data_IF_489671174568
#
_entry.id   IF_489671174568
#
_cell.length_a   1.000
_cell.length_b   1.000
_cell.length_c   1.000
_cell.angle_alpha   90.00
_cell.angle_beta   90.00
_cell.angle_gamma   90.00
#
_symmetry.space_group_name_H-M   'P 1'
#
loop_
_entity.id
_entity.type
_entity.pdbx_description
1 polymer ?
#
# COMPACT_ATOMS: atom_id res chain seq x y z
N UNK A 1 52.04 -47.15 -23.03
CA UNK A 1 53.32 -46.75 -22.71
C UNK A 1 53.32 -45.76 -24.30
N UNK A 2 53.26 -44.64 -24.44
CA UNK A 2 53.91 -43.62 -25.78
C UNK A 2 53.24 -43.92 -26.84
N UNK A 3 53.02 -42.85 -27.63
CA UNK A 3 53.24 -41.60 -28.31
C UNK A 3 52.54 -41.10 -28.96
N UNK A 4 51.37 -39.85 -28.79
CA UNK A 4 51.79 -38.63 -29.40
C UNK A 4 51.16 -38.55 -31.36
N UNK A 5 50.32 -37.48 -31.44
CA UNK A 5 50.36 -36.30 -31.86
C UNK A 5 49.80 -36.54 -33.40
N UNK A 6 48.95 -35.82 -33.74
CA UNK A 6 48.50 -34.97 -34.65
C UNK A 6 46.68 -34.37 -35.01
N UNK A 7 46.92 -32.91 -34.54
CA UNK A 7 46.37 -32.11 -34.98
C UNK A 7 45.59 -31.56 -36.32
N UNK A 8 43.97 -31.86 -36.20
CA UNK A 8 43.93 -30.81 -37.33
C UNK A 8 42.00 -30.65 -37.25
N UNK A 9 41.47 -29.56 -37.06
CA UNK A 9 40.86 -27.94 -38.23
C UNK A 9 40.00 -29.07 -38.93
N UNK A 10 38.18 -27.86 -38.69
CA UNK A 10 37.83 -27.57 -39.59
C UNK A 10 36.96 -26.30 -38.77
N UNK A 11 36.72 -25.51 -38.57
CA UNK A 11 36.37 -24.70 -39.73
C UNK A 11 34.74 -24.89 -40.20
N UNK A 12 34.18 -23.23 -40.15
CA UNK A 12 32.58 -23.24 -40.46
C UNK A 12 32.77 -23.28 -42.27
N UNK A 13 31.26 -23.82 -42.61
CA UNK A 13 30.20 -23.80 -43.63
C UNK A 13 29.07 -22.84 -43.45
N UNK A 14 29.38 -21.62 -44.17
CA UNK A 14 27.77 -21.12 -44.18
C UNK A 14 26.54 -21.59 -45.05
N UNK A 15 25.21 -21.55 -44.29
CA UNK A 15 24.26 -21.53 -45.59
C UNK A 15 23.50 -20.69 -44.96
N UNK A 16 23.53 -19.17 -46.12
CA UNK A 16 22.97 -17.85 -45.78
C UNK A 16 21.78 -17.86 -46.62
N UNK A 17 20.63 -18.47 -46.57
CA UNK A 17 19.15 -18.44 -47.15
C UNK A 17 18.81 -17.03 -47.28
N UNK A 18 19.36 -16.41 -48.76
CA UNK A 18 19.03 -15.46 -49.05
C UNK A 18 17.43 -15.18 -49.35
N UNK A 19 16.53 -14.03 -48.86
CA UNK A 19 15.31 -13.42 -49.29
C UNK A 19 15.27 -12.34 -49.82
N UNK A 20 15.36 -11.90 -50.98
CA UNK A 20 14.73 -10.47 -51.48
C UNK A 20 13.58 -10.57 -51.43
N UNK A 21 13.42 -9.11 -50.80
CA UNK A 21 11.90 -8.14 -51.37
C UNK A 21 12.33 -7.54 -52.50
N UNK A 22 11.22 -6.96 -53.16
CA UNK A 22 10.86 -6.28 -54.52
C UNK A 22 10.71 -5.34 -53.66
N UNK A 23 11.57 -4.02 -53.52
CA UNK A 23 10.85 -2.82 -53.32
C UNK A 23 12.28 -2.03 -52.45
N UNK A 24 13.09 -0.96 -53.31
CA UNK A 24 14.16 -0.52 -53.25
C UNK A 24 14.14 0.47 -52.50
N UNK A 25 13.88 0.21 -50.74
CA UNK A 25 14.82 0.94 -49.82
C UNK A 25 15.58 0.28 -48.74
N UNK A 26 16.60 1.00 -48.26
CA UNK A 26 17.74 0.94 -47.51
C UNK A 26 17.20 0.19 -46.01
N UNK A 27 17.30 -0.60 -45.82
CA UNK A 27 16.62 -1.15 -44.54
C UNK A 27 17.79 -0.99 -43.20
N UNK A 28 17.65 -0.16 -42.41
CA UNK A 28 18.82 0.43 -41.62
C UNK A 28 19.11 -0.67 -40.59
N UNK A 29 20.39 -1.06 -40.48
CA UNK A 29 21.03 -2.06 -39.04
C UNK A 29 19.97 -1.90 -38.24
N UNK A 30 19.20 -3.44 -37.97
CA UNK A 30 18.73 -3.70 -36.63
C UNK A 30 19.62 -4.04 -35.91
N UNK A 31 19.95 -2.94 -34.58
CA UNK A 31 20.50 -2.47 -33.55
C UNK A 31 19.66 -3.95 -32.71
N UNK A 32 20.46 -5.10 -32.62
CA UNK A 32 20.05 -6.14 -31.49
C UNK A 32 20.95 -5.81 -30.22
N UNK A 33 19.10 -5.42 -29.51
CA UNK A 33 19.57 -4.75 -28.55
C UNK A 33 20.51 -5.60 -27.47
N UNK A 34 21.25 -5.59 -27.14
CA UNK A 34 22.43 -6.45 -25.52
C UNK A 34 21.31 -5.73 -24.81
N UNK A 35 21.32 -6.79 -23.49
CA UNK A 35 20.49 -6.69 -22.42
C UNK A 35 22.16 -5.88 -21.28
N UNK A 36 21.42 -4.80 -21.16
CA UNK A 36 22.26 -4.10 -20.05
C UNK A 36 22.68 -4.73 -19.35
N UNK A 37 23.89 -4.43 -18.64
CA UNK A 37 24.06 -5.35 -17.38
C UNK A 37 23.53 -4.65 -16.07
N UNK A 38 23.60 -6.02 -15.09
CA UNK A 38 22.90 -5.81 -13.84
C UNK A 38 23.20 -4.54 -13.14
N UNK A 39 24.43 -4.37 -13.09
CA UNK A 39 25.13 -3.24 -12.24
C UNK A 39 24.96 -1.96 -12.95
N UNK A 40 24.24 -1.62 -13.93
CA UNK A 40 24.07 -0.40 -14.06
C UNK A 40 22.37 -0.68 -14.06
N UNK A 41 22.00 -1.16 -14.55
CA UNK A 41 20.00 -0.98 -13.74
C UNK A 41 20.04 -0.68 -12.19
N UNK A 42 20.91 -1.35 -11.45
CA UNK A 42 20.93 -0.63 -9.70
C UNK A 42 21.74 1.20 -9.65
N UNK A 43 22.76 1.12 -10.55
CA UNK A 43 23.31 2.55 -10.42
C UNK A 43 22.24 3.58 -11.15
N UNK A 44 21.23 3.20 -12.11
CA UNK A 44 20.21 4.03 -12.55
C UNK A 44 19.33 3.65 -11.36
N UNK A 45 18.89 3.03 -10.51
CA UNK A 45 17.73 3.00 -9.95
C UNK A 45 18.38 4.24 -8.51
N UNK A 46 19.44 3.72 -8.10
CA UNK A 46 19.81 4.38 -7.04
C UNK A 46 20.25 5.87 -7.32
N UNK A 47 20.50 6.54 -8.47
CA UNK A 47 20.39 7.85 -9.12
C UNK A 47 18.84 8.32 -8.39
N UNK A 48 17.90 7.55 -8.59
CA UNK A 48 16.57 7.75 -8.16
C UNK A 48 16.37 7.77 -6.64
N UNK A 49 16.96 7.23 -6.22
CA UNK A 49 17.12 7.22 -4.39
C UNK A 49 17.63 8.26 -3.83
N UNK A 50 17.66 9.90 -4.64
CA UNK A 50 18.35 11.33 -4.12
C UNK A 50 17.11 10.99 -2.62
N UNK A 51 17.56 11.85 -1.22
CA UNK A 51 17.39 11.57 0.17
C UNK A 51 15.95 12.19 0.69
N UNK A 52 14.98 12.32 -0.74
CA UNK A 52 13.71 12.85 -0.52
C UNK A 52 12.47 12.06 -1.07
N UNK A 53 12.74 10.51 -1.11
CA UNK A 53 11.87 9.67 -1.33
C UNK A 53 11.66 8.69 0.10
N UNK A 54 12.05 8.93 1.00
CA UNK A 54 12.02 8.14 2.16
C UNK A 54 11.11 6.82 2.24
N UNK A 55 9.61 7.00 1.87
CA UNK A 55 8.92 6.22 1.81
C UNK A 55 9.15 4.86 0.78
N UNK A 56 10.14 5.21 -0.20
CA UNK A 56 10.92 4.47 -1.31
C UNK A 56 11.87 3.69 -0.72
N UNK A 57 12.56 4.18 -0.05
CA UNK A 57 13.73 3.52 1.13
C UNK A 57 13.17 2.57 1.75
N UNK A 58 11.87 2.80 2.48
CA UNK A 58 11.40 2.53 3.21
C UNK A 58 10.78 1.30 2.80
N UNK A 59 10.30 1.02 1.69
CA UNK A 59 9.64 -0.22 1.18
C UNK A 59 10.64 -1.21 0.59
N UNK A 60 11.89 -0.39 0.08
CA UNK A 60 13.20 -1.22 0.03
C UNK A 60 13.14 -1.79 1.33
N UNK A 61 13.99 -1.28 2.27
CA UNK A 61 14.00 -2.01 3.43
C UNK A 61 13.50 -3.16 4.05
N UNK A 62 11.99 -3.00 3.91
CA UNK A 62 11.08 -3.92 3.99
C UNK A 62 11.01 -5.13 2.98
N UNK A 63 11.86 -5.03 2.32
CA UNK A 63 12.21 -6.53 1.03
C UNK A 63 10.87 -6.22 0.10
N UNK A 64 10.31 -5.09 -0.19
CA UNK A 64 8.69 -5.41 -1.20
C UNK A 64 9.63 -4.93 -2.56
N UNK A 65 10.35 -4.32 -2.52
CA UNK A 65 10.87 -4.42 -4.37
C UNK A 65 11.91 -5.36 -5.22
N UNK A 66 11.96 -5.77 -5.69
CA UNK A 66 12.56 -6.62 -6.25
C UNK A 66 13.94 -6.95 -6.75
N UNK A 67 14.60 -5.38 -6.23
CA UNK A 67 15.93 -5.29 -6.58
C UNK A 67 16.63 -5.46 -5.07
N UNK A 68 15.68 -6.06 -4.06
CA UNK A 68 16.39 -6.42 -3.19
C UNK A 68 16.76 -8.10 -3.04
N UNK A 69 18.21 -8.67 -3.91
CA UNK A 69 18.43 -9.71 -3.92
C UNK A 69 18.97 -10.18 -2.31
N UNK A 70 18.97 -9.07 -1.14
CA UNK A 70 19.39 -9.58 -0.21
C UNK A 70 18.34 -10.45 0.59
N UNK A 71 18.63 -11.35 0.20
CA UNK A 71 18.01 -12.78 1.00
C UNK A 71 18.57 -12.68 2.63
N UNK A 72 19.43 -12.33 2.86
CA UNK A 72 19.85 -11.41 4.53
C UNK A 72 18.89 -11.12 5.10
N UNK A 73 18.35 -9.64 4.58
CA UNK A 73 17.02 -8.88 5.19
C UNK A 73 16.04 -9.48 5.12
N UNK A 74 15.11 -10.19 4.33
CA UNK A 74 14.36 -11.29 4.81
C UNK A 74 14.01 -12.11 5.23
N UNK A 75 15.22 -12.99 5.43
CA UNK A 75 15.12 -13.92 6.63
C UNK A 75 15.68 -13.04 8.14
N UNK A 76 15.83 -11.92 8.08
CA UNK A 76 16.04 -11.26 9.20
C UNK A 76 15.09 -10.61 9.48
N UNK A 77 13.97 -10.28 8.58
CA UNK A 77 12.48 -9.45 8.59
C UNK A 77 11.69 -11.17 9.08
N UNK A 78 11.81 -11.90 8.70
CA UNK A 78 10.87 -12.99 8.58
C UNK A 78 11.48 -13.94 10.15
N UNK A 79 12.32 -13.83 10.06
CA UNK A 79 12.96 -14.02 12.07
C UNK A 79 12.05 -13.37 12.87
N UNK A 80 12.18 -12.09 12.85
CA UNK A 80 11.35 -10.92 14.14
C UNK A 80 9.78 -11.53 13.62
N UNK A 81 9.52 -11.84 12.65
CA UNK A 81 8.04 -11.97 12.43
C UNK A 81 7.75 -13.48 13.29
N UNK A 82 8.42 -14.16 13.30
CA UNK A 82 8.61 -15.35 13.74
C UNK A 82 8.58 -15.64 15.26
N UNK A 83 9.50 -14.41 15.32
CA UNK A 83 10.03 -14.45 17.51
C UNK A 83 8.57 -13.46 18.07
N UNK A 84 8.55 -12.34 16.97
CA UNK A 84 7.07 -11.67 17.78
C UNK A 84 5.86 -12.65 17.73
N UNK A 85 5.78 -13.64 16.79
CA UNK A 85 4.62 -14.86 16.95
C UNK A 85 4.22 -15.48 17.87
N UNK A 86 5.68 -16.32 18.14
CA UNK A 86 6.16 -16.66 19.48
C UNK A 86 6.03 -16.43 20.95
N UNK A 87 6.06 -14.72 21.21
CA UNK A 87 6.25 -14.28 22.33
C UNK A 87 4.79 -13.67 22.24
N UNK A 88 3.88 -14.21 21.22
CA UNK A 88 2.61 -13.28 21.53
C UNK A 88 2.06 -14.62 22.10
N UNK A 89 2.25 -15.93 21.61
CA UNK A 89 1.47 -17.02 22.08
C UNK A 89 2.15 -17.53 23.55
N UNK A 90 2.90 -17.07 23.48
CA UNK A 90 3.70 -17.55 24.99
C UNK A 90 2.72 -16.62 26.09
N UNK A 91 2.54 -15.29 25.90
CA UNK A 91 1.87 -14.25 26.66
C UNK A 91 0.44 -14.33 26.80
N UNK A 92 -0.38 -15.50 25.58
CA UNK A 92 -1.66 -15.92 25.85
C UNK A 92 -1.62 -17.10 26.91
N UNK A 93 -0.50 -18.06 26.94
CA UNK A 93 -0.55 -18.99 28.03
C UNK A 93 -0.27 -18.96 28.74
N UNK A 94 0.16 -17.17 29.34
CA UNK A 94 0.52 -16.91 30.46
C UNK A 94 -0.82 -15.97 31.13
N UNK A 95 -1.02 -15.79 30.16
CA UNK A 95 -2.84 -14.75 30.25
C UNK A 95 -4.09 -15.44 30.72
N UNK A 96 -3.74 -17.17 30.46
CA UNK A 96 -4.53 -17.68 29.87
C UNK A 96 -5.96 -17.61 30.82
N UNK A 97 -5.78 -17.11 32.29
CA UNK A 97 -6.39 -17.48 33.39
C UNK A 97 -6.60 -15.85 34.06
N UNK A 98 -6.68 -14.76 33.23
CA UNK A 98 -6.64 -13.72 33.63
C UNK A 98 -7.57 -12.44 32.81
N UNK A 99 -7.67 -11.38 33.28
CA UNK A 99 -9.04 -10.27 31.88
C UNK A 99 -8.15 -10.21 31.41
N UNK A 100 -6.55 -10.11 31.61
CA UNK A 100 -5.73 -9.63 30.57
C UNK A 100 -5.51 -10.91 28.86
N UNK A 101 -6.74 -11.80 29.00
CA UNK A 101 -6.46 -12.37 27.84
C UNK A 101 -6.92 -12.09 26.71
N UNK A 102 -7.89 -11.14 27.16
CA UNK A 102 -8.92 -10.47 26.28
C UNK A 102 -8.20 -9.81 25.20
N UNK A 103 -7.29 -9.40 25.74
CA UNK A 103 -6.34 -7.54 24.88
C UNK A 103 -5.34 -8.64 24.34
N UNK A 104 -4.65 -9.28 25.21
CA UNK A 104 -3.81 -10.23 24.41
C UNK A 104 -4.10 -11.23 22.92
N UNK A 105 -5.71 -11.35 22.89
CA UNK A 105 -6.13 -12.22 22.34
C UNK A 105 -6.21 -11.05 20.81
N UNK A 106 -6.84 -9.83 21.46
CA UNK A 106 -7.49 -8.36 20.60
C UNK A 106 -5.85 -8.37 20.17
N UNK A 107 -4.62 -8.15 20.64
CA UNK A 107 -3.21 -8.05 19.78
C UNK A 107 -3.01 -9.10 18.79
N UNK A 108 -3.07 -10.36 18.93
CA UNK A 108 -2.70 -11.14 18.27
C UNK A 108 -3.45 -11.31 17.27
N UNK A 109 -4.83 -11.17 17.20
CA UNK A 109 -5.53 -10.72 15.79
C UNK A 109 -5.01 -9.72 14.56
N UNK A 110 -4.57 -8.56 15.55
CA UNK A 110 -4.16 -7.37 15.06
C UNK A 110 -2.99 -7.47 14.10
N UNK A 111 -1.73 -8.21 14.99
CA UNK A 111 -0.85 -8.98 14.34
C UNK A 111 -0.85 -10.16 13.35
N UNK A 112 -1.43 -10.97 13.53
CA UNK A 112 -1.55 -11.88 12.26
C UNK A 112 -2.03 -11.27 10.85
N UNK A 113 -2.94 -10.33 10.94
CA UNK A 113 -3.87 -9.77 10.13
C UNK A 113 -2.22 -8.64 9.62
N UNK A 114 -2.04 -7.84 10.44
CA UNK A 114 -0.59 -7.67 9.75
C UNK A 114 0.64 -7.80 9.23
N UNK A 115 0.86 -9.36 9.17
CA UNK A 115 1.32 -10.57 8.85
C UNK A 115 1.07 -10.63 7.91
N UNK A 116 -0.43 -11.33 7.59
CA UNK A 116 -1.08 -11.55 6.16
C UNK A 116 -0.80 -10.08 5.37
N UNK A 117 -1.03 -8.85 5.71
CA UNK A 117 -0.70 -7.70 4.82
C UNK A 117 0.58 -7.72 4.39
N UNK A 118 1.42 -8.29 5.25
CA UNK A 118 3.37 -8.11 4.73
C UNK A 118 3.06 -9.30 3.60
N UNK A 119 2.95 -10.77 3.90
CA UNK A 119 2.67 -11.36 3.24
C UNK A 119 2.16 -11.55 1.53
N UNK A 120 1.13 -10.76 1.96
CA UNK A 120 0.37 -10.58 0.08
C UNK A 120 0.80 -9.24 -0.73
N UNK A 121 1.62 -8.37 0.11
CA UNK A 121 2.92 -7.33 -0.71
C UNK A 121 3.80 -7.93 -1.01
N UNK A 122 4.58 -9.00 -0.34
CA UNK A 122 5.38 -9.66 -0.23
C UNK A 122 5.08 -10.71 -2.13
N UNK A 123 4.21 -10.27 -2.01
CA UNK A 123 4.05 -11.62 -3.03
C UNK A 123 3.62 -11.03 -4.60
N UNK A 124 3.83 -9.48 -4.39
CA UNK A 124 3.43 -8.07 -5.21
C UNK A 124 4.47 -7.74 -5.71
N UNK A 125 5.78 -8.13 -4.64
CA UNK A 125 7.00 -7.19 -5.10
C UNK A 125 7.41 -7.54 -6.76
N UNK A 126 7.18 -8.12 -7.34
CA UNK A 126 7.60 -8.23 -9.10
C UNK A 126 7.19 -7.04 -9.67
N UNK A 127 5.96 -7.04 -9.47
CA UNK A 127 4.62 -5.99 -10.07
C UNK A 127 4.80 -4.84 -9.40
N UNK A 128 4.78 -4.59 -8.06
CA UNK A 128 5.04 -3.20 -7.81
C UNK A 128 5.86 -1.88 -7.80
N UNK A 129 7.43 -2.38 -8.28
CA UNK A 129 8.04 -1.80 -8.97
C UNK A 129 7.72 -0.78 -9.85
N UNK A 130 7.22 -1.97 -11.08
CA UNK A 130 6.79 -1.64 -12.53
C UNK A 130 5.53 -0.66 -11.87
N UNK A 131 4.68 -0.74 -11.30
CA UNK A 131 4.04 0.38 -11.34
C UNK A 131 4.22 1.52 -10.56
N UNK A 132 5.16 1.63 -9.69
CA UNK A 132 5.57 2.73 -9.17
C UNK A 132 6.76 3.59 -10.30
N UNK A 133 7.44 2.97 -11.24
CA UNK A 133 8.44 3.18 -12.40
C UNK A 133 7.39 3.96 -13.08
N UNK A 134 5.89 3.50 -13.78
CA UNK A 134 5.32 3.74 -14.47
C UNK A 134 4.63 5.58 -14.02
N UNK A 135 3.94 4.87 -12.85
CA UNK A 135 3.61 6.81 -12.54
C UNK A 135 5.14 7.87 -12.12
N UNK A 136 6.10 7.52 -11.45
CA UNK A 136 7.74 8.41 -11.36
C UNK A 136 7.41 9.06 -12.77
N UNK A 137 7.67 8.21 -13.67
CA UNK A 137 7.66 8.50 -15.26
C UNK A 137 7.01 9.99 -15.32
N UNK A 138 5.90 9.50 -15.02
CA UNK A 138 4.68 11.12 -16.02
C UNK A 138 4.63 12.04 -14.34
N UNK A 139 4.93 11.82 -13.36
CA UNK A 139 5.47 12.47 -12.24
C UNK A 139 5.56 12.64 -11.08
N UNK A 140 6.66 12.93 -10.67
CA UNK A 140 7.42 13.06 -9.53
C UNK A 140 6.34 12.82 -8.19
N UNK A 141 7.09 11.82 -7.37
CA UNK A 141 5.99 11.35 -6.21
C UNK A 141 6.61 12.66 -5.40
N UNK A 142 5.83 13.86 -5.28
CA UNK A 142 6.15 14.51 -4.32
C UNK A 142 4.94 15.24 -3.13
N UNK A 143 5.33 13.54 -2.04
CA UNK A 143 4.85 13.75 -1.05
C UNK A 143 3.98 15.64 -0.89
N UNK A 144 2.78 15.81 -0.78
CA UNK A 144 2.30 17.06 -0.26
C UNK A 144 2.59 17.17 1.23
N UNK A 145 2.86 18.69 1.88
CA UNK A 145 3.20 18.64 3.35
C UNK A 145 2.28 17.86 4.43
N UNK A 146 1.13 17.68 3.88
CA UNK A 146 -0.01 16.97 4.39
C UNK A 146 0.17 15.31 4.69
N UNK A 147 0.57 14.99 3.79
CA UNK A 147 1.31 13.09 3.50
C UNK A 147 2.59 12.90 4.09
N UNK A 148 3.50 13.83 3.86
CA UNK A 148 4.56 14.27 4.84
C UNK A 148 4.51 14.04 6.13
N UNK A 149 3.60 14.86 7.00
CA UNK A 149 3.05 14.46 8.19
C UNK A 149 2.81 13.53 8.38
N UNK A 150 1.30 12.87 7.96
CA UNK A 150 1.08 11.32 7.84
C UNK A 150 2.44 10.41 8.08
N UNK A 151 3.16 10.43 7.21
CA UNK A 151 4.11 9.38 6.99
C UNK A 151 4.91 9.54 8.22
N UNK A 152 5.09 10.65 8.71
CA UNK A 152 6.40 10.68 9.94
C UNK A 152 5.34 10.18 10.81
N UNK A 153 3.62 10.31 10.95
CA UNK A 153 3.00 9.95 12.32
C UNK A 153 2.72 8.91 12.61
N UNK A 154 3.01 8.11 11.04
CA UNK A 154 2.67 6.51 11.48
C UNK A 154 4.34 5.95 11.85
N UNK A 155 5.35 6.39 11.39
CA UNK A 155 6.48 5.86 11.64
C UNK A 155 6.96 6.11 13.01
N UNK A 156 6.73 7.54 14.05
CA UNK A 156 6.36 7.76 14.71
C UNK A 156 5.83 6.77 16.25
N UNK A 157 5.07 6.02 15.47
CA UNK A 157 4.11 5.29 16.41
C UNK A 157 4.57 4.24 17.41
N UNK A 158 5.38 2.97 16.97
CA UNK A 158 6.21 2.26 17.59
C UNK A 158 7.27 3.03 18.79
N UNK A 159 7.66 4.43 18.38
CA UNK A 159 8.46 5.04 19.89
C UNK A 159 7.67 5.28 20.43
N UNK A 160 6.40 5.70 20.25
CA UNK A 160 5.12 6.21 21.42
C UNK A 160 4.88 5.21 22.11
N UNK A 161 4.36 3.97 21.50
CA UNK A 161 4.45 2.90 22.14
C UNK A 161 5.56 2.18 23.25
N UNK A 162 6.74 2.40 22.90
CA UNK A 162 7.82 2.27 23.67
C UNK A 162 8.06 3.29 24.74
N UNK A 163 7.94 4.41 24.26
CA UNK A 163 7.96 5.50 25.57
C UNK A 163 7.18 5.04 26.46
N UNK A 164 5.74 4.86 25.95
CA UNK A 164 4.96 4.52 27.02
C UNK A 164 4.80 3.68 27.90
N UNK A 165 5.71 2.28 27.50
CA UNK A 165 6.03 1.54 28.34
C UNK A 165 7.26 1.85 28.84
N UNK A 166 8.64 2.09 28.70
CA UNK A 166 9.57 2.57 29.62
C UNK A 166 9.24 3.54 30.31
N UNK A 167 7.93 4.58 29.96
CA UNK A 167 7.80 5.06 31.35
C UNK A 167 6.84 4.81 32.77
N UNK A 168 5.63 4.34 32.32
CA UNK A 168 4.93 2.69 33.03
C UNK A 168 6.32 2.14 33.93
N UNK A 169 6.80 1.37 33.50
CA UNK A 169 8.05 0.74 34.39
C UNK A 169 8.50 1.90 35.09
N UNK A 170 8.90 2.84 34.84
CA UNK A 170 9.91 3.92 35.83
C UNK A 170 8.96 4.14 36.68
N UNK A 171 7.88 4.67 36.78
CA UNK A 171 6.73 5.60 37.42
C UNK A 171 6.53 3.88 38.66
N UNK A 172 6.61 3.09 38.26
CA UNK A 172 6.07 1.62 38.87
C UNK A 172 7.32 1.50 40.15
N UNK A 173 8.68 2.05 40.03
CA UNK A 173 9.93 2.00 40.91
C UNK A 173 9.74 0.08 41.32
N UNK A 174 9.81 -0.74 40.76
CA UNK A 174 10.25 -2.28 40.38
C UNK A 174 11.83 -2.72 40.71
N UNK A 175 12.06 -2.70 41.54
CA UNK A 175 13.95 -1.88 41.42
C UNK A 175 14.64 -3.22 41.40
N UNK A 176 14.06 -4.86 41.97
CA UNK A 176 14.72 -6.09 42.09
C UNK A 176 15.22 -6.65 41.39
N UNK A 177 14.20 -7.07 40.60
CA UNK A 177 14.01 -7.95 39.22
C UNK A 177 12.47 -8.21 38.54
N UNK A 178 12.97 -8.19 37.19
CA UNK A 178 11.70 -8.72 36.62
C UNK A 178 11.21 -9.69 35.96
N UNK A 179 10.32 -9.95 35.41
CA UNK A 179 9.86 -11.32 35.54
C UNK A 179 9.33 -11.45 33.62
N UNK A 180 10.63 -11.86 32.78
CA UNK A 180 10.57 -11.92 31.60
C UNK A 180 10.14 -13.69 31.17
N UNK A 181 8.74 -14.08 30.93
CA UNK A 181 8.73 -15.48 30.23
C UNK A 181 8.85 -16.19 31.61
N UNK A 182 8.49 -16.06 32.91
CA UNK A 182 8.77 -16.77 33.81
C UNK A 182 10.79 -16.41 34.25
N UNK A 183 11.12 -15.66 33.79
CA UNK A 183 12.73 -15.93 33.83
C UNK A 183 12.83 -14.27 34.58
N UNK A 184 13.71 -14.89 36.05
CA UNK A 184 13.96 -13.60 37.14
C UNK A 184 15.68 -12.82 35.72
N UNK A 185 14.98 -11.67 35.55
CA UNK A 185 16.30 -11.13 34.61
C UNK A 185 16.67 -9.72 35.78
N UNK A 186 17.31 -8.65 35.36
CA UNK A 186 17.72 -7.53 35.72
C UNK A 186 17.10 -6.19 35.29
N UNK A 187 16.26 -5.15 35.84
CA UNK A 187 15.72 -4.14 35.66
C UNK A 187 15.71 -3.85 34.12
N UNK A 188 16.80 -3.59 33.46
CA UNK A 188 17.66 -3.34 32.84
C UNK A 188 17.36 -3.60 31.16
N UNK A 189 18.00 -5.25 31.63
CA UNK A 189 17.32 -5.75 30.70
C UNK A 189 16.35 -6.84 30.55
N UNK A 190 15.36 -6.22 31.09
CA UNK A 190 14.25 -6.46 31.65
C UNK A 190 13.26 -5.54 30.10
N UNK A 191 13.54 -3.91 30.38
CA UNK A 191 12.98 -3.29 30.05
C UNK A 191 13.35 -3.32 28.60
N UNK A 192 14.80 -3.58 28.29
CA UNK A 192 15.35 -3.72 26.80
C UNK A 192 14.85 -4.71 26.10
N UNK A 193 14.45 -5.63 26.37
CA UNK A 193 13.69 -6.94 25.74
C UNK A 193 12.76 -6.83 26.05
N UNK A 194 11.26 -6.40 26.59
CA UNK A 194 9.96 -5.69 26.38
C UNK A 194 10.00 -4.64 25.82
N UNK A 195 10.77 -3.56 25.36
CA UNK A 195 10.93 -2.46 24.52
C UNK A 195 11.19 -2.81 23.17
N UNK A 196 11.97 -4.11 23.10
CA UNK A 196 12.54 -4.44 21.47
C UNK A 196 11.29 -5.26 20.78
N UNK A 197 10.32 -6.23 21.86
CA UNK A 197 9.05 -7.06 21.65
C UNK A 197 7.83 -5.72 21.55
N UNK A 198 8.19 -4.27 21.92
CA UNK A 198 6.82 -3.19 21.61
C UNK A 198 7.25 -2.63 20.60
N UNK A 199 8.35 -2.47 20.01
CA UNK A 199 8.72 -1.84 19.27
C UNK A 199 8.40 -2.77 17.78
N UNK A 200 8.65 -4.39 17.87
CA UNK A 200 8.51 -5.21 16.54
C UNK A 200 7.03 -5.55 16.79
N UNK A 201 6.44 -5.36 17.58
CA UNK A 201 5.02 -5.45 17.03
C UNK A 201 4.04 -4.40 17.24
N UNK A 202 4.69 -3.44 17.31
CA UNK A 202 3.99 -2.04 16.80
C UNK A 202 3.99 -1.66 15.35
N UNK A 203 5.55 -2.01 15.30
CA UNK A 203 5.95 -1.90 13.89
C UNK A 203 5.30 -2.79 12.79
N UNK A 204 4.78 -4.04 13.07
CA UNK A 204 4.07 -4.57 12.20
C UNK A 204 2.47 -4.38 11.87
N UNK A 205 2.44 -3.99 13.23
CA UNK A 205 1.01 -3.44 13.40
C UNK A 205 0.73 -2.43 14.86
N UNK A 206 0.14 -1.40 14.30
CA UNK A 206 -0.84 -0.57 13.18
C UNK A 206 0.17 0.18 12.27
N UNK A 207 2.23 0.31 12.42
CA UNK A 207 2.71 1.20 11.45
C UNK A 207 2.81 0.44 9.97
N UNK A 208 3.13 -0.90 9.93
CA UNK A 208 3.40 -1.29 8.52
C UNK A 208 2.10 -1.40 7.86
N UNK A 209 1.15 -1.75 8.19
CA UNK A 209 -0.44 -1.92 8.08
C UNK A 209 -0.48 -0.36 7.68
N UNK A 210 -0.19 0.99 7.85
CA UNK A 210 -0.56 2.34 7.80
C UNK A 210 0.61 2.26 6.94
N UNK A 211 1.56 1.81 6.89
CA UNK A 211 2.70 2.72 5.34
C UNK A 211 2.24 2.15 4.13
N UNK A 212 1.52 1.06 3.83
CA UNK A 212 0.93 0.05 2.81
C UNK A 212 -0.59 0.85 1.89
N UNK A 213 -1.12 1.03 3.47
CA UNK A 213 -2.38 2.35 3.41
C UNK A 213 -1.56 2.98 2.73
N UNK A 214 -0.83 4.09 3.76
CA UNK A 214 -0.57 5.28 2.68
C UNK A 214 -0.08 5.15 1.23
N UNK A 215 0.95 3.90 0.75
CA UNK A 215 1.23 3.73 -0.28
C UNK A 215 -0.33 3.62 -1.66
N UNK A 216 -1.11 2.78 -0.98
CA UNK A 216 -2.08 2.41 -1.72
C UNK A 216 -3.14 4.08 -1.88
N UNK A 217 -2.95 4.79 -1.18
CA UNK A 217 -4.24 6.09 -0.70
C UNK A 217 -3.29 6.82 -1.72
N UNK A 218 -1.86 6.87 -1.49
CA UNK A 218 -0.99 7.96 -2.83
C UNK A 218 -1.40 7.15 -4.10
N UNK A 219 -1.23 6.18 -4.39
CA UNK A 219 -1.63 6.11 -5.92
C UNK A 219 -2.79 6.14 -6.28
N UNK A 220 -3.74 5.49 -5.31
CA UNK A 220 -5.10 6.32 -5.72
C UNK A 220 -5.45 8.03 -6.02
N UNK A 221 -5.29 8.56 -4.66
CA UNK A 221 -4.90 10.11 -5.03
C UNK A 221 -4.16 10.24 -6.35
N UNK A 222 -3.16 9.71 -6.95
CA UNK A 222 -2.59 10.26 -8.42
C UNK A 222 -3.14 10.25 -9.56
N UNK A 223 -4.25 8.81 -9.27
CA UNK A 223 -5.21 8.50 -10.03
C UNK A 223 -6.48 9.54 -10.29
N UNK A 224 -6.95 10.23 -9.06
CA UNK A 224 -7.72 11.50 -8.85
C UNK A 224 -7.58 12.35 -9.66
N UNK A 225 -5.98 13.29 -9.31
CA UNK A 225 -5.33 14.08 -9.75
C UNK A 225 -5.24 14.33 -11.32
N UNK A 226 -4.75 12.58 -11.52
CA UNK A 226 -4.41 12.72 -13.22
C UNK A 226 -6.03 13.37 -14.01
N UNK A 227 -7.20 12.16 -13.60
CA UNK A 227 -8.22 12.48 -14.19
C UNK A 227 -8.69 13.98 -13.75
N UNK A 228 -8.71 14.96 -12.54
CA UNK A 228 -8.78 15.92 -12.50
C UNK A 228 -8.40 17.09 -13.53
N UNK A 229 -7.38 16.67 -14.05
CA UNK A 229 -6.41 17.44 -14.67
C UNK A 229 -6.58 17.32 -16.27
N UNK A 230 -6.96 15.92 -16.30
CA UNK A 230 -8.14 15.95 -17.91
C UNK A 230 -9.52 16.73 -17.83
N UNK A 231 -10.29 16.49 -16.70
CA UNK A 231 -11.90 17.22 -16.52
C UNK A 231 -11.60 18.63 -16.84
N UNK A 232 -10.42 19.12 -15.78
CA UNK A 232 -10.21 20.88 -15.82
C UNK A 232 -9.89 20.96 -17.54
N UNK A 233 -9.03 20.58 -18.57
CA UNK A 233 -8.44 20.52 -19.72
C UNK A 233 -9.61 20.40 -21.01
N UNK A 234 -10.68 19.55 -20.29
CA UNK A 234 -11.74 19.74 -21.28
C UNK A 234 -13.23 20.54 -20.92
N UNK A 235 -13.11 21.20 -19.51
CA UNK A 235 -13.75 22.16 -18.98
C UNK A 235 -13.38 23.72 -20.04
N UNK A 236 -12.00 23.89 -19.77
CA UNK A 236 -11.24 25.55 -20.21
C UNK A 236 -11.32 25.45 -21.85
N UNK A 237 -11.15 24.40 -22.58
CA UNK A 237 -11.22 24.25 -24.07
C UNK A 237 -12.55 24.98 -24.42
N UNK A 238 -12.44 25.42 -25.74
CA UNK A 238 -14.05 25.85 -26.65
C UNK A 238 -14.11 24.66 -26.96
N UNK A 239 -15.95 24.48 -27.01
CA UNK A 239 -16.39 23.98 -27.87
C UNK A 239 -15.90 23.23 -29.19
N UNK A 240 -15.71 24.90 -29.74
CA UNK A 240 -15.34 24.59 -31.35
C UNK A 240 -13.70 23.65 -31.25
N UNK A 241 -13.04 23.77 -30.64
CA UNK A 241 -11.47 23.54 -30.03
C UNK A 241 -11.47 21.47 -30.18
N UNK A 242 -13.11 21.27 -29.04
CA UNK A 242 -13.21 19.99 -28.97
C UNK A 242 -13.28 19.07 -29.91
N UNK A 243 -12.82 18.91 -30.83
CA UNK A 243 -12.44 18.25 -32.09
C UNK A 243 -12.34 16.93 -31.87
N UNK A 244 -12.56 15.61 -32.59
CA UNK A 244 -12.66 14.73 -33.23
C UNK A 244 -11.96 14.08 -32.64
N UNK A 245 -10.12 14.77 -33.06
CA UNK A 245 -8.87 14.37 -33.00
C UNK A 245 -8.35 14.50 -31.59
N UNK A 246 -9.22 15.84 -30.55
CA UNK A 246 -8.80 15.89 -29.30
C UNK A 246 -9.78 14.93 -28.14
N UNK A 247 -11.26 14.83 -28.23
CA UNK A 247 -11.62 13.55 -28.58
C UNK A 247 -11.44 12.24 -27.94
N UNK A 248 -10.34 11.64 -29.05
CA UNK A 248 -9.66 10.49 -29.27
C UNK A 248 -8.46 10.92 -28.43
N UNK A 249 -7.68 11.94 -28.16
CA UNK A 249 -6.73 11.99 -27.28
C UNK A 249 -6.93 12.06 -25.70
N UNK A 250 -8.17 12.79 -25.43
CA UNK A 250 -8.60 12.64 -24.29
C UNK A 250 -8.88 11.41 -23.93
N UNK A 251 -9.53 10.32 -24.61
CA UNK A 251 -9.61 9.03 -24.77
C UNK A 251 -8.87 7.81 -24.23
N UNK A 252 -7.63 8.36 -25.19
CA UNK A 252 -6.22 8.04 -25.31
C UNK A 252 -5.86 8.15 -23.55
N UNK A 253 -6.13 9.05 -23.28
CA UNK A 253 -5.46 9.65 -21.54
C UNK A 253 -6.14 8.91 -20.77
N UNK A 254 -7.36 9.16 -20.90
CA UNK A 254 -8.55 8.05 -19.92
C UNK A 254 -8.33 6.51 -20.27
N UNK A 255 -7.73 5.96 -21.21
CA UNK A 255 -7.38 4.58 -20.92
C UNK A 255 -5.65 4.16 -20.24
N UNK A 256 -4.96 5.34 -20.47
CA UNK A 256 -3.78 4.78 -19.63
C UNK A 256 -4.33 5.13 -17.94
N UNK A 257 -5.28 5.58 -17.77
CA UNK A 257 -5.93 5.52 -16.52
C UNK A 257 -6.09 4.59 -16.17
N UNK A 258 -7.33 4.13 -16.67
CA UNK A 258 -7.86 2.46 -16.68
C UNK A 258 -6.86 2.06 -16.28
N UNK A 259 -5.74 1.79 -17.21
CA UNK A 259 -4.64 0.56 -17.24
C UNK A 259 -3.90 0.68 -15.63
N UNK A 260 -3.69 2.03 -15.47
CA UNK A 260 -3.45 2.51 -13.56
C UNK A 260 -4.09 1.74 -12.70
N UNK A 261 -4.92 2.30 -13.09
CA UNK A 261 -6.51 1.91 -11.98
C UNK A 261 -6.80 0.08 -11.71
N UNK A 262 -6.71 -0.90 -12.62
CA UNK A 262 -6.48 -2.18 -13.26
C UNK A 262 -5.03 -2.46 -12.36
N UNK A 263 -3.82 -1.46 -12.51
CA UNK A 263 -2.87 -2.21 -11.95
C UNK A 263 -2.53 -2.33 -10.48
N UNK A 264 -3.27 -1.18 -10.03
CA UNK A 264 -3.42 -1.07 -8.63
C UNK A 264 -4.54 -1.97 -8.33
N UNK A 265 -5.57 -2.26 -8.70
CA UNK A 265 -6.66 -3.09 -8.02
C UNK A 265 -5.87 -4.33 -8.21
N UNK A 266 -5.16 -4.96 -8.93
CA UNK A 266 -4.46 -6.35 -9.17
C UNK A 266 -3.41 -6.63 -8.09
N UNK A 267 -2.53 -5.40 -7.23
CA UNK A 267 -1.96 -5.33 -6.64
C UNK A 267 -1.92 -5.33 -5.21
N UNK A 268 -3.21 -4.33 -5.04
CA UNK A 268 -3.43 -3.77 -4.21
C UNK A 268 -4.92 -4.96 -3.31
N UNK A 269 -5.60 -5.30 -4.02
CA UNK A 269 -6.92 -6.19 -4.29
C UNK A 269 -7.29 -7.00 -2.49
N UNK A 270 -5.89 -8.00 -2.13
CA UNK A 270 -5.88 -8.53 -1.11
C UNK A 270 -5.15 -7.44 -0.09
N UNK A 271 -3.76 -7.05 -0.32
CA UNK A 271 -3.41 -6.19 1.03
C UNK A 271 -5.07 -5.15 1.39
N UNK A 272 -5.41 -4.48 0.36
CA UNK A 272 -5.96 -3.65 1.08
C UNK A 272 -7.76 -3.96 1.82
N UNK A 273 -8.11 -5.17 1.41
CA UNK A 273 -9.12 -5.83 2.14
C UNK A 273 -8.51 -6.02 3.29
N UNK A 274 -7.23 -6.91 3.74
CA UNK A 274 -6.60 -7.31 5.35
C UNK A 274 -6.52 -5.93 5.59
N UNK A 275 -5.62 -4.96 5.56
CA UNK A 275 -5.38 -3.39 5.79
C UNK A 275 -7.13 -3.04 6.55
N UNK A 276 -8.37 -3.20 5.55
CA UNK A 276 -9.91 -2.77 6.10
C UNK A 276 -10.27 -3.52 7.45
N UNK A 277 -9.89 -5.25 7.26
CA UNK A 277 -10.30 -6.17 8.36
C UNK A 277 -9.38 -5.69 9.08
N UNK A 278 -8.45 -5.64 9.36
CA UNK A 278 -7.08 -5.06 10.57
C UNK A 278 -7.47 -4.14 11.54
N UNK A 279 -7.96 -2.96 10.54
CA UNK A 279 -8.19 -1.47 11.13
C UNK A 279 -9.46 -1.50 11.78
N UNK A 280 -10.75 -2.35 10.77
CA UNK A 280 -11.86 -2.20 11.54
C UNK A 280 -11.95 -3.00 12.61
N UNK A 281 -11.47 -4.47 12.71
CA UNK A 281 -11.37 -5.53 13.82
C UNK A 281 -10.67 -4.51 14.97
N UNK A 282 -9.39 -3.90 14.88
CA UNK A 282 -8.67 -2.83 15.90
C UNK A 282 -9.81 -1.83 16.34
N UNK A 283 -10.61 -1.11 16.16
CA UNK A 283 -11.25 -0.04 16.11
C UNK A 283 -12.87 -0.55 17.18
N UNK A 284 -12.96 -1.75 16.91
CA UNK A 284 -14.07 -2.47 17.30
C UNK A 284 -13.49 -2.86 18.41
N UNK A 285 -12.58 -3.85 18.46
CA UNK A 285 -12.23 -4.73 19.58
C UNK A 285 -11.94 -3.40 21.20
N UNK A 286 -10.71 -2.43 21.03
CA UNK A 286 -11.13 -0.84 21.41
C UNK A 286 -11.67 -0.54 21.97
N UNK A 287 -13.01 -0.23 21.04
CA UNK A 287 -13.94 0.36 21.74
C UNK A 287 -14.69 -0.56 22.54
N UNK A 288 -14.87 -2.13 21.89
CA UNK A 288 -15.62 -2.55 23.22
C UNK A 288 -14.79 -2.93 24.32
N UNK A 289 -13.58 -3.26 24.68
CA UNK A 289 -12.56 -3.08 25.52
C UNK A 289 -13.11 -2.04 26.60
N UNK A 290 -12.96 -0.68 25.82
CA UNK A 290 -13.25 0.77 26.73
C UNK A 290 -14.50 0.88 27.00
N UNK A 291 -15.40 0.12 26.57
CA UNK A 291 -16.79 0.10 27.39
C UNK A 291 -16.87 -0.69 28.57
N UNK A 292 -16.38 -1.79 28.48
CA UNK A 292 -17.06 -3.12 28.87
C UNK A 292 -16.05 -3.10 29.88
N UNK A 293 -14.37 -2.80 29.96
CA UNK A 293 -13.92 -2.82 30.81
C UNK A 293 -13.26 -1.40 31.28
N UNK A 294 -13.93 -0.46 31.39
CA UNK A 294 -13.76 0.86 31.21
C UNK A 294 -12.37 1.12 32.59
N UNK A 295 -13.35 0.39 33.76
CA UNK A 295 -12.39 0.76 35.41
C UNK A 295 -11.05 0.14 35.37
N UNK A 296 -10.47 -0.58 34.58
CA UNK A 296 -9.50 -1.69 34.81
C UNK A 296 -8.38 -0.78 34.04
N UNK A 297 -9.24 -0.29 32.94
CA UNK A 297 -8.33 0.27 32.10
C UNK A 297 -7.96 2.01 32.21
N UNK A 298 -8.69 2.69 32.97
CA UNK A 298 -8.39 3.80 33.01
C UNK A 298 -7.60 4.23 34.36
N UNK A 299 -7.54 2.96 35.04
CA UNK A 299 -6.38 2.63 36.15
C UNK A 299 -4.76 2.73 35.66
N UNK A 300 -4.80 2.33 34.39
CA UNK A 300 -3.75 1.95 33.82
C UNK A 300 -2.69 2.71 32.68
N UNK A 301 -3.10 4.06 32.64
CA UNK A 301 -2.44 5.28 31.72
C UNK A 301 -1.76 5.06 30.69
N UNK A 302 -1.19 3.90 31.30
CA UNK A 302 0.23 3.43 29.79
C UNK A 302 -0.53 2.79 28.89
N UNK A 303 -1.60 1.86 29.49
CA UNK A 303 -2.45 0.70 28.27
C UNK A 303 -3.53 1.72 28.10
N UNK A 304 -4.03 2.47 28.09
CA UNK A 304 -5.25 3.49 28.06
C UNK A 304 -4.13 4.51 26.42
N UNK A 305 -3.16 4.72 26.90
CA UNK A 305 -3.29 5.56 25.62
C UNK A 305 -2.12 4.86 24.83
N UNK A 306 -1.96 3.70 24.58
CA UNK A 306 -1.16 2.91 23.75
C UNK A 306 -2.85 2.57 22.99
N UNK A 307 -3.95 2.21 23.82
CA UNK A 307 -5.22 1.85 22.83
C UNK A 307 -5.94 3.64 22.35
N UNK A 308 -5.67 4.36 22.82
CA UNK A 308 -5.92 5.52 21.80
C UNK A 308 -5.06 5.69 20.76
N UNK A 309 -3.72 5.35 20.88
CA UNK A 309 -2.79 5.54 19.88
C UNK A 309 -2.70 4.70 19.21
N UNK A 310 -3.01 3.74 19.01
CA UNK A 310 -3.96 2.36 18.27
C UNK A 310 -5.31 2.55 17.37
N UNK A 311 -5.74 2.55 17.97
CA UNK A 311 -7.35 3.03 17.63
C UNK A 311 -7.19 4.80 16.55
N UNK A 312 -6.53 5.52 16.99
CA UNK A 312 -6.31 6.88 15.99
C UNK A 312 -5.48 6.43 14.95
N UNK A 313 -4.65 5.62 15.43
CA UNK A 313 -4.33 4.81 13.81
C UNK A 313 -4.47 4.20 12.98
N UNK A 314 -5.32 3.54 13.72
CA UNK A 314 -6.35 2.43 12.84
C UNK A 314 -7.37 3.19 12.24
N UNK A 315 -8.15 3.88 12.67
CA UNK A 315 -9.41 5.08 12.52
C UNK A 315 -8.83 5.53 11.11
N UNK A 316 -7.54 6.22 11.01
CA UNK A 316 -7.00 7.08 10.26
C UNK A 316 -6.76 6.84 9.11
N UNK A 317 -6.02 5.49 9.22
CA UNK A 317 -5.36 4.26 8.03
C UNK A 317 -6.79 4.08 7.38
N UNK A 318 -7.78 3.57 7.66
CA UNK A 318 -9.06 2.93 7.43
C UNK A 318 -9.68 4.41 6.75
N UNK A 319 -10.01 5.06 7.11
CA UNK A 319 -10.43 6.40 6.48
C UNK A 319 -9.58 6.93 5.32
N UNK A 320 -8.32 7.06 5.22
CA UNK A 320 -7.28 7.76 4.22
C UNK A 320 -7.26 6.76 3.01
N UNK A 321 -7.48 5.27 3.59
CA UNK A 321 -8.07 4.15 2.30
C UNK A 321 -9.18 4.45 2.13
N UNK A 322 -10.68 3.98 2.47
CA UNK A 322 -11.59 4.59 1.72
C UNK A 322 -11.44 6.09 1.25
N UNK A 323 -11.09 7.23 2.10
CA UNK A 323 -11.40 8.41 1.51
C UNK A 323 -10.88 8.36 -0.19
N UNK A 324 -9.51 8.05 -0.30
CA UNK A 324 -8.17 7.99 -1.41
C UNK A 324 -9.64 7.25 -2.62
N UNK A 325 -9.15 5.67 -2.36
CA UNK A 325 -9.97 4.79 -3.52
C UNK A 325 -11.29 5.24 -3.76
N UNK A 326 -12.08 5.54 -2.73
CA UNK A 326 -13.84 6.51 -2.86
C UNK A 326 -13.57 7.66 -3.92
N UNK A 327 -12.53 8.28 -4.11
CA UNK A 327 -12.73 9.11 -4.68
C UNK A 327 -12.60 8.92 -6.35
N UNK A 328 -12.06 7.99 -6.27
CA UNK A 328 -11.57 7.33 -7.80
C UNK A 328 -13.29 7.64 -8.95
N UNK A 329 -14.02 7.00 -8.27
CA UNK A 329 -15.53 6.73 -8.75
C UNK A 329 -16.04 8.39 -9.04
N UNK A 330 -15.66 8.94 -8.11
CA UNK A 330 -16.07 10.68 -8.07
C UNK A 330 -15.57 11.71 -9.18
N UNK A 331 -14.09 11.32 -9.31
CA UNK A 331 -13.53 12.14 -10.27
C UNK A 331 -13.99 11.40 -11.71
N UNK A 332 -13.96 10.22 -12.05
CA UNK A 332 -14.63 9.68 -12.92
C UNK A 332 -15.87 10.05 -13.59
N UNK A 333 -16.95 9.89 -12.76
CA UNK A 333 -18.43 10.60 -13.13
C UNK A 333 -18.33 11.70 -13.59
N UNK A 334 -17.16 12.86 -12.79
CA UNK A 334 -17.10 14.26 -12.92
C UNK A 334 -16.67 14.49 -14.53
N UNK A 335 -15.42 13.86 -14.76
CA UNK A 335 -14.58 13.31 -16.20
C UNK A 335 -16.07 13.03 -17.25
N UNK A 336 -16.53 12.14 -16.97
CA UNK A 336 -17.72 11.22 -17.87
C UNK A 336 -18.78 12.68 -18.38
N UNK A 337 -19.36 13.25 -17.12
CA UNK A 337 -20.41 14.61 -17.10
C UNK A 337 -19.41 15.24 -18.29
N UNK A 338 -18.52 16.00 -17.43
CA UNK A 338 -17.79 17.22 -18.23
C UNK A 338 -17.45 16.90 -20.00
N UNK A 339 -17.33 15.46 -19.90
CA UNK A 339 -16.62 15.11 -22.07
C UNK A 339 -18.17 15.23 -22.28
N UNK A 340 -19.22 14.55 -21.82
CA UNK A 340 -20.59 14.51 -22.68
C UNK A 340 -21.12 15.71 -22.59
N UNK A 341 -21.21 16.85 -21.66
CA UNK A 341 -21.25 18.14 -21.59
C UNK A 341 -20.78 18.92 -22.88
N UNK A 342 -19.26 18.76 -22.96
CA UNK A 342 -18.34 19.28 -23.76
C UNK A 342 -18.92 18.48 -25.39
N UNK A 343 -19.17 17.54 -25.37
CA UNK A 343 -19.27 17.16 -26.92
C UNK A 343 -20.88 17.33 -27.31
N UNK A 344 -21.82 17.35 -26.48
CA UNK A 344 -22.68 17.95 -26.72
C UNK A 344 -23.32 19.14 -27.23
N UNK A 345 -22.51 20.04 -26.57
CA UNK A 345 -22.40 21.52 -27.08
C UNK A 345 -21.54 21.36 -28.28
N UNK A 346 -20.53 20.71 -28.15
CA UNK A 346 -19.82 20.77 -29.88
C UNK A 346 -20.50 20.37 -30.92
N UNK A 347 -21.79 19.18 -30.76
CA UNK A 347 -22.89 18.61 -31.62
C UNK A 347 -23.91 19.61 -31.92
N UNK A 348 -24.18 20.45 -31.17
CA UNK A 348 -25.13 21.65 -31.22
C UNK A 348 -24.68 22.66 -32.76
N UNK A 349 -22.96 22.77 -32.07
CA UNK A 349 -22.54 24.07 -33.16
C UNK A 349 -21.99 23.36 -34.31
N UNK A 350 -21.69 21.66 -34.70
CA UNK A 350 -21.18 21.34 -35.70
C UNK A 350 -22.18 20.45 -36.00
N UNK A 351 -22.98 20.38 -36.69
CA UNK A 351 -23.98 19.30 -37.18
C UNK A 351 -23.22 17.86 -37.92
N UNK A 352 -22.26 17.02 -37.00
CA UNK A 352 -21.76 16.10 -37.38
C UNK A 352 -22.22 14.78 -36.74
N UNK A 353 -22.33 13.72 -38.05
CA UNK A 353 -22.80 12.60 -37.65
C UNK A 353 -21.64 11.63 -36.50
N UNK A 354 -20.71 11.77 -36.70
CA UNK A 354 -19.22 11.53 -35.92
C UNK A 354 -19.13 11.03 -34.54
N UNK A 355 -19.99 12.22 -34.03
CA UNK A 355 -19.55 13.17 -32.69
C UNK A 355 -20.37 11.70 -31.49
N UNK A 356 -21.64 11.01 -32.32
CA UNK A 356 -22.34 9.80 -31.48
C UNK A 356 -21.59 8.76 -31.22
N UNK A 357 -20.94 8.02 -32.09
CA UNK A 357 -20.23 6.95 -32.03
C UNK A 357 -18.97 7.15 -30.65
N UNK A 358 -18.44 8.67 -30.35
CA UNK A 358 -17.38 8.65 -29.54
C UNK A 358 -18.33 8.26 -28.07
N UNK A 359 -19.76 9.67 -28.09
CA UNK A 359 -20.26 9.18 -26.98
C UNK A 359 -20.79 8.12 -26.44
N UNK A 360 -21.03 7.19 -27.58
CA UNK A 360 -21.38 5.91 -26.80
C UNK A 360 -20.92 4.99 -26.52
N UNK A 361 -19.62 5.34 -26.90
CA UNK A 361 -18.32 4.50 -26.23
C UNK A 361 -18.03 4.44 -24.57
N UNK A 362 -18.16 5.76 -24.25
CA UNK A 362 -17.98 6.08 -22.84
C UNK A 362 -19.06 6.04 -21.82
N UNK A 363 -20.28 5.87 -22.53
CA UNK A 363 -21.60 5.38 -21.66
C UNK A 363 -21.60 4.14 -21.28
N UNK A 364 -21.21 3.60 -22.05
CA UNK A 364 -21.21 1.80 -21.92
C UNK A 364 -20.07 1.34 -20.86
N UNK A 365 -19.11 2.44 -20.55
CA UNK A 365 -18.16 1.78 -19.85
C UNK A 365 -18.65 2.03 -18.26
N UNK A 366 -18.14 0.79 -17.50
CA UNK A 366 -18.37 0.67 -15.85
C UNK A 366 -17.36 1.83 -15.25
N UNK A 367 -18.11 1.99 -14.52
CA UNK A 367 -17.27 3.10 -13.40
C UNK A 367 -16.18 2.77 -12.46
N UNK A 368 -14.82 3.18 -12.28
CA UNK A 368 -13.78 2.17 -11.83
C UNK A 368 -13.71 2.48 -10.05
N UNK A 369 -14.54 1.47 -10.20
CA UNK A 369 -14.61 1.00 -8.06
C UNK A 369 -13.47 0.17 -8.01
N UNK A 370 -12.44 0.24 -7.34
CA UNK A 370 -11.50 -0.47 -6.45
C UNK A 370 -12.23 -1.37 -5.08
N UNK A 371 -11.41 -2.75 -5.14
CA UNK A 371 -12.02 -3.48 -4.32
C UNK A 371 -11.43 -4.26 -3.65
N UNK A 372 -11.53 -4.58 -2.10
CA UNK A 372 -11.01 -5.48 -1.38
C UNK A 372 -11.62 -6.70 -1.84
N UNK A 373 -10.45 -7.98 -2.36
CA UNK A 373 -11.07 -9.20 -2.95
C UNK A 373 -12.31 -9.63 -3.13
N UNK A 374 -13.02 -8.37 -3.85
CA UNK A 374 -14.49 -8.50 -4.45
C UNK A 374 -15.30 -8.29 -3.04
N UNK A 375 -14.98 -7.89 -2.01
CA UNK A 375 -16.15 -8.58 -0.70
C UNK A 375 -16.36 -7.00 -0.42
N UNK A 376 -15.60 -6.04 -0.36
CA UNK A 376 -15.48 -4.78 0.34
C UNK A 376 -14.76 -3.93 -1.12
N UNK A 377 -15.96 -3.01 -1.58
CA UNK A 377 -15.67 -1.65 -2.34
C UNK A 377 -15.59 -0.38 -1.57
N UNK A 378 -14.22 -0.05 -2.13
CA UNK A 378 -14.22 1.26 -1.53
C UNK A 378 -14.67 2.18 -2.13
N UNK A 379 -15.96 2.87 -1.54
CA UNK A 379 -17.12 4.14 -1.48
C UNK A 379 -16.87 5.03 -0.68
N UNK A 380 -16.84 6.47 -0.97
CA UNK A 380 -17.12 7.34 0.56
C UNK A 380 -18.15 7.18 1.02
N UNK A 381 -19.73 6.85 0.71
CA UNK A 381 -20.72 6.04 0.65
C UNK A 381 -20.08 4.56 2.29
N UNK A 382 -19.45 4.10 1.85
CA UNK A 382 -18.58 3.12 3.22
C UNK A 382 -18.38 3.79 4.30
N UNK A 383 -17.99 4.72 4.05
CA UNK A 383 -17.74 5.80 5.27
C UNK A 383 -18.54 5.77 6.70
N UNK A 384 -19.54 6.40 5.62
CA UNK A 384 -20.93 6.81 6.82
C UNK A 384 -21.40 4.84 6.46
N UNK A 385 -21.49 4.16 6.51
CA UNK A 385 -21.93 2.90 6.71
C UNK A 385 -21.01 2.36 7.65
N UNK A 386 -19.65 2.35 7.72
CA UNK A 386 -18.78 2.35 9.17
C UNK A 386 -18.92 2.75 10.05
N UNK A 387 -18.99 3.99 10.29
CA UNK A 387 -18.86 4.92 11.12
C UNK A 387 -20.53 4.80 12.01
N UNK A 388 -21.51 4.19 11.08
CA UNK A 388 -23.02 3.81 11.97
C UNK A 388 -22.84 2.48 12.26
N UNK A 389 -22.26 1.60 12.10
CA UNK A 389 -21.68 -0.05 12.42
C UNK A 389 -20.96 0.33 13.72
N UNK A 390 -20.06 1.14 13.48
CA UNK A 390 -19.47 1.34 14.65
C UNK A 390 -19.94 1.90 15.89
N UNK A 391 -20.89 2.87 15.72
CA UNK A 391 -21.64 3.34 16.70
C UNK A 391 -22.96 2.38 16.95
N UNK A 392 -23.91 1.99 15.76
CA UNK A 392 -24.63 0.67 16.29
C UNK A 392 -23.92 -0.43 17.19
N UNK A 393 -23.02 -0.92 17.23
CA UNK A 393 -22.18 -1.91 18.22
C UNK A 393 -22.03 -1.44 19.44
N UNK A 394 -21.60 -0.39 19.21
CA UNK A 394 -20.78 0.48 20.21
C UNK A 394 -22.36 0.93 21.32
N UNK A 395 -23.15 1.38 20.61
CA UNK A 395 -24.32 1.83 21.43
C UNK A 395 -25.02 0.36 22.14
N UNK A 396 -25.01 -0.56 21.19
CA UNK A 396 -25.87 -2.45 21.66
C UNK A 396 -24.97 -2.85 22.86
N UNK A 397 -23.59 -2.59 22.88
CA UNK A 397 -22.32 -2.60 24.21
C UNK A 397 -22.71 -2.28 25.29
N UNK A 398 -23.29 -0.84 25.13
CA UNK A 398 -23.49 0.08 26.08
C UNK A 398 -24.69 -0.48 26.74
N UNK A 399 -25.54 -0.67 25.99
CA UNK A 399 -27.02 -0.91 26.69
C UNK A 399 -27.05 -2.31 27.54
N UNK A 400 -25.78 -3.40 27.15
CA UNK A 400 -25.80 -4.90 27.54
C UNK A 400 -24.96 -5.07 28.60
N UNK A 401 -24.52 -4.00 29.54
CA UNK A 401 -23.57 -3.42 30.85
C UNK A 401 -24.33 -2.99 31.32
#
# INVERSE_FOLDING_TARGET
MISQDMKEAKEKTELTSVITNVDGQEVSKIHVMRPLPASMKVKQCLKYFNSEYILMTFLHWMGLLHESENRVLFGVFSGLFILTTISSLIMICIHRNSDRLKLSLLHLSTYFLGTLIWLSMRRQRKRLPNLLRSVSKSQSFFFTKFQKVFFYLTCSVPFLCVTQEVLKQTIAKTTDFYYIYGFQVSFYVGNLVNSLAWILHSFIYPTYANLVGLLYSLLCLYVCTKLSLITDDIESCSAQEFTISRQRDVLGREAEIERLVHCIQKIFSVPSFLIATAHFSACIAILGTLIVNSRIYTKDYAVLNQLIVVFLSSSGGLLACLWAAGGIPIEEDRFKDTFRRKTKQRFQLVNGKNERCIQNQILEKPTFVLSGCEIIYFRRSSILSLAGTVLTYTILLIRKN
#
